data_IF_031264972065
#
_entry.id   IF_031264972065
#
_cell.length_a   1.000
_cell.length_b   1.000
_cell.length_c   1.000
_cell.angle_alpha   90.00
_cell.angle_beta   90.00
_cell.angle_gamma   90.00
#
_symmetry.space_group_name_H-M   'P 1'
#
loop_
_entity.id
_entity.type
_entity.pdbx_description
1 polymer ?
#
# COMPACT_ATOMS: atom_id res chain seq x y z
N UNK A 1 30.59 15.76 -9.88
CA UNK A 1 29.33 15.28 -8.74
C UNK A 1 29.37 13.49 -8.77
N UNK A 2 29.33 12.80 -10.23
CA UNK A 2 29.26 11.38 -9.98
C UNK A 2 30.53 10.71 -9.11
N UNK A 3 32.12 11.61 -9.21
CA UNK A 3 33.28 10.78 -8.62
C UNK A 3 33.19 10.84 -7.41
N UNK A 4 32.18 11.81 -6.95
CA UNK A 4 31.81 11.82 -5.39
C UNK A 4 31.22 10.66 -4.67
N UNK A 5 30.40 10.32 -5.86
CA UNK A 5 29.24 8.96 -5.24
C UNK A 5 29.69 8.15 -5.20
N UNK A 6 31.21 7.41 -6.22
CA UNK A 6 31.90 6.13 -6.44
C UNK A 6 32.31 6.30 -4.85
N UNK A 7 32.91 7.01 -4.10
CA UNK A 7 33.51 6.87 -2.67
C UNK A 7 32.52 6.77 -1.46
N UNK A 8 31.86 7.36 -1.41
CA UNK A 8 30.92 6.88 -0.82
C UNK A 8 30.44 5.05 -0.37
N UNK A 9 30.15 5.02 -1.85
CA UNK A 9 29.58 3.52 -1.88
C UNK A 9 31.20 2.53 -1.57
N UNK A 10 32.47 2.80 -1.14
CA UNK A 10 33.13 2.13 -0.55
C UNK A 10 32.90 2.21 0.75
N UNK A 11 32.98 3.21 1.22
CA UNK A 11 32.58 3.28 3.42
C UNK A 11 31.39 2.61 3.26
N UNK A 12 30.53 2.79 2.50
CA UNK A 12 29.00 2.00 2.47
C UNK A 12 29.38 0.24 2.60
N UNK A 13 30.19 -0.15 2.12
CA UNK A 13 31.08 -1.41 1.85
C UNK A 13 31.87 -2.02 3.02
N UNK A 14 32.56 -1.10 3.42
CA UNK A 14 32.71 -1.07 4.62
C UNK A 14 32.04 -1.44 5.68
N UNK A 15 31.28 -0.30 5.93
CA UNK A 15 29.90 -0.20 7.42
C UNK A 15 29.41 -1.43 7.34
N UNK A 16 28.77 -2.31 6.24
CA UNK A 16 28.38 -3.26 6.10
C UNK A 16 29.17 -4.64 6.21
N UNK A 17 30.56 -4.93 5.79
CA UNK A 17 31.49 -5.83 5.81
C UNK A 17 31.49 -5.56 7.22
N UNK A 18 31.63 -4.77 8.56
CA UNK A 18 31.74 -4.06 9.80
C UNK A 18 31.28 -4.68 10.64
N UNK A 19 29.37 -5.12 10.15
CA UNK A 19 28.63 -5.54 10.83
C UNK A 19 28.21 -7.20 10.63
N UNK A 20 29.00 -7.71 9.78
CA UNK A 20 29.16 -9.67 9.65
C UNK A 20 30.27 -9.80 10.89
N UNK A 21 29.70 -10.68 11.80
CA UNK A 21 30.54 -11.13 12.38
C UNK A 21 31.24 -12.36 11.77
N UNK A 22 31.79 -12.52 10.82
CA UNK A 22 32.28 -13.52 9.56
C UNK A 22 33.65 -12.90 8.91
N UNK A 23 34.95 -12.45 9.18
CA UNK A 23 35.83 -12.77 8.91
C UNK A 23 36.80 -12.48 10.33
N UNK A 24 38.12 -13.16 9.83
CA UNK A 24 39.31 -13.73 11.11
C UNK A 24 39.84 -11.79 11.08
N UNK A 25 39.63 -11.37 9.85
CA UNK A 25 40.93 -10.07 9.78
C UNK A 25 39.86 -8.68 9.60
N UNK A 26 39.48 -8.43 11.11
CA UNK A 26 38.65 -7.26 11.75
C UNK A 26 39.93 -6.19 12.00
N UNK A 27 40.05 -5.09 10.95
CA UNK A 27 40.77 -4.45 10.56
C UNK A 27 39.81 -3.25 12.16
N UNK A 28 41.15 -2.56 12.78
CA UNK A 28 40.91 -2.26 14.06
C UNK A 28 39.67 -0.63 14.05
N UNK A 29 38.84 -1.03 13.49
CA UNK A 29 37.60 0.01 12.41
C UNK A 29 36.61 0.40 13.39
N UNK A 30 36.25 -0.52 14.37
CA UNK A 30 35.51 0.27 15.34
C UNK A 30 35.72 0.97 16.48
N UNK A 31 37.30 1.62 16.78
CA UNK A 31 37.78 2.46 17.15
C UNK A 31 37.86 3.62 16.32
N UNK A 32 37.29 3.55 15.13
CA UNK A 32 37.74 5.17 14.75
C UNK A 32 36.19 5.81 14.21
N UNK A 33 34.95 4.57 13.84
CA UNK A 33 33.59 5.06 14.52
C UNK A 33 33.59 6.11 15.82
N UNK A 34 34.01 4.89 16.83
CA UNK A 34 33.39 5.22 18.57
C UNK A 34 34.05 6.87 18.43
N UNK A 35 35.08 7.17 17.85
CA UNK A 35 36.00 8.02 17.89
C UNK A 35 35.47 9.44 16.95
N UNK A 36 34.89 9.02 15.96
CA UNK A 36 33.62 10.25 15.52
C UNK A 36 33.09 10.75 16.53
N UNK A 37 32.44 12.07 16.33
CA UNK A 37 31.01 12.94 16.92
C UNK A 37 29.99 11.84 16.85
N UNK A 38 29.06 12.56 17.67
CA UNK A 38 27.97 11.65 17.27
C UNK A 38 26.66 12.07 16.09
N UNK A 39 26.63 13.17 15.72
CA UNK A 39 26.14 13.78 14.72
C UNK A 39 26.30 13.15 13.75
N UNK A 40 27.60 12.82 13.16
CA UNK A 40 28.27 12.11 11.99
C UNK A 40 27.89 10.51 12.35
N UNK A 41 28.22 9.86 13.59
CA UNK A 41 27.55 8.50 13.65
C UNK A 41 26.58 8.60 13.21
N UNK A 42 25.45 9.38 13.90
CA UNK A 42 24.11 9.13 13.54
C UNK A 42 23.43 9.50 11.94
N UNK A 43 24.89 10.31 11.20
CA UNK A 43 24.29 9.94 9.55
C UNK A 43 24.75 9.35 8.99
N UNK A 44 25.85 8.78 9.36
CA UNK A 44 26.08 7.61 8.56
C UNK A 44 25.33 6.16 8.99
N UNK A 45 25.08 6.15 10.01
CA UNK A 45 23.68 5.11 10.53
C UNK A 45 22.52 5.63 9.49
N UNK A 46 22.01 6.57 9.40
CA UNK A 46 20.95 7.28 8.71
C UNK A 46 21.33 6.90 6.95
N UNK A 47 22.18 7.12 6.34
CA UNK A 47 22.71 6.69 5.12
C UNK A 47 22.13 5.49 4.74
N UNK A 48 23.22 5.00 5.90
CA UNK A 48 23.07 3.20 5.63
C UNK A 48 21.87 2.11 5.91
N UNK A 49 20.92 3.06 6.64
CA UNK A 49 19.57 2.24 6.81
C UNK A 49 18.78 3.28 5.43
N UNK A 50 18.81 4.08 4.91
CA UNK A 50 18.19 4.67 3.74
C UNK A 50 18.71 4.30 2.57
N UNK A 51 19.82 4.17 1.97
CA UNK A 51 20.68 2.98 1.23
C UNK A 51 19.74 1.14 1.09
N UNK A 52 19.81 1.23 2.18
CA UNK A 52 19.35 -0.85 2.50
C UNK A 52 18.06 -0.20 2.42
N UNK A 53 17.14 0.88 2.95
CA UNK A 53 15.39 0.86 2.40
C UNK A 53 15.48 0.55 0.73
N UNK A 54 16.04 1.64 0.43
CA UNK A 54 16.13 1.75 -1.44
C UNK A 54 16.42 0.40 -2.22
N UNK A 55 17.72 -0.31 -1.61
CA UNK A 55 18.08 -1.45 -2.22
C UNK A 55 17.21 -2.84 -2.04
N UNK A 56 16.57 -3.02 -1.36
CA UNK A 56 15.45 -3.87 -0.31
C UNK A 56 14.23 -3.55 -1.48
N UNK A 57 14.10 -4.59 -2.12
CA UNK A 57 12.37 -4.75 -2.39
C UNK A 57 11.66 -5.55 -1.41
N UNK A 58 12.16 -5.91 -0.59
CA UNK A 58 11.17 -7.17 0.00
C UNK A 58 11.19 -6.52 1.84
N UNK A 59 9.70 -6.03 1.89
CA UNK A 59 9.43 -5.81 3.58
C UNK A 59 9.99 -6.91 4.74
N UNK A 60 9.69 -8.20 4.48
CA UNK A 60 10.45 -9.10 5.28
C UNK A 60 11.98 -9.44 5.54
N UNK A 61 12.73 -9.11 4.50
CA UNK A 61 14.30 -8.36 4.35
C UNK A 61 14.86 -7.12 5.15
N UNK A 62 13.93 -6.07 4.69
CA UNK A 62 14.44 -4.55 5.37
C UNK A 62 13.64 -4.48 6.48
N UNK A 63 12.85 -5.40 7.27
CA UNK A 63 12.59 -5.38 8.69
C UNK A 63 13.86 -5.91 9.22
N UNK A 64 14.31 -7.13 8.73
CA UNK A 64 14.93 -7.95 9.77
C UNK A 64 16.67 -7.47 9.65
N UNK A 65 17.29 -6.39 8.01
CA UNK A 65 18.13 -5.28 8.13
C UNK A 65 17.99 -4.39 9.35
N UNK A 66 16.75 -3.36 9.13
CA UNK A 66 16.90 -2.51 10.60
C UNK A 66 16.74 -2.97 11.66
N UNK A 67 16.35 -4.57 12.04
CA UNK A 67 16.45 -5.07 13.33
C UNK A 67 18.35 -5.26 13.50
N UNK A 68 18.85 -5.85 12.53
CA UNK A 68 20.15 -5.96 12.73
C UNK A 68 21.25 -4.80 13.45
N UNK A 69 20.32 -3.51 11.95
CA UNK A 69 20.75 -2.27 12.67
C UNK A 69 20.89 -1.57 13.88
N UNK A 70 19.93 -2.13 14.42
CA UNK A 70 19.30 -1.42 15.91
C UNK A 70 19.70 -2.34 17.07
N UNK A 71 20.35 -3.42 16.59
CA UNK A 71 21.07 -4.85 17.77
C UNK A 71 22.47 -4.21 17.54
N UNK A 72 23.36 -2.96 17.30
CA UNK A 72 24.51 -2.85 17.32
C UNK A 72 25.10 -2.24 18.41
N UNK A 73 24.54 -1.21 18.49
CA UNK A 73 24.53 -0.41 19.84
C UNK A 73 23.18 0.32 20.51
N UNK A 74 23.12 0.84 21.45
CA UNK A 74 21.29 2.01 21.75
C UNK A 74 21.91 2.98 21.06
N UNK A 75 22.68 3.66 20.42
CA UNK A 75 23.24 4.76 19.45
C UNK A 75 22.31 4.58 18.31
N UNK A 76 23.15 3.16 17.80
CA UNK A 76 22.20 2.75 16.53
C UNK A 76 20.44 2.54 16.56
N UNK A 77 20.30 1.59 17.73
CA UNK A 77 19.09 1.48 17.69
C UNK A 77 17.69 3.12 18.00
N UNK A 78 18.48 3.76 18.93
CA UNK A 78 17.33 4.93 18.65
C UNK A 78 17.48 5.84 17.13
N UNK A 79 18.90 5.71 16.09
CA UNK A 79 18.83 6.38 15.12
C UNK A 79 17.96 5.62 14.53
N UNK A 80 17.78 4.30 14.26
CA UNK A 80 16.79 3.59 13.10
C UNK A 80 15.07 3.70 14.11
N UNK A 81 15.00 3.63 15.36
CA UNK A 81 14.03 4.22 15.72
C UNK A 81 13.39 5.15 15.09
N UNK A 82 14.55 6.53 15.45
CA UNK A 82 14.31 7.46 14.59
C UNK A 82 13.92 8.18 13.41
N UNK A 83 14.46 6.95 12.59
CA UNK A 83 14.12 7.11 10.67
C UNK A 83 12.88 6.35 10.80
N UNK A 84 12.61 5.39 11.64
CA UNK A 84 11.22 4.56 10.97
C UNK A 84 10.21 5.54 11.14
N UNK A 85 10.29 6.18 12.27
CA UNK A 85 9.34 6.95 12.76
C UNK A 85 9.12 8.75 12.17
N UNK A 86 10.16 8.97 11.72
CA UNK A 86 9.98 10.13 10.84
C UNK A 86 9.82 10.29 9.33
N UNK A 87 10.34 9.16 8.85
CA UNK A 87 11.37 9.05 7.75
C UNK A 87 10.47 7.94 6.81
N UNK A 88 9.73 6.78 7.43
CA UNK A 88 8.86 5.66 6.86
C UNK A 88 7.22 6.17 7.11
N UNK A 89 6.82 7.39 7.51
CA UNK A 89 5.38 8.19 7.65
C UNK A 89 5.18 8.33 5.75
N UNK A 90 3.34 8.16 5.92
CA UNK A 90 3.53 7.80 4.38
C UNK A 90 3.69 9.21 4.15
N UNK A 91 3.82 9.64 2.78
CA UNK A 91 4.02 10.85 2.13
C UNK A 91 5.74 11.48 2.24
N UNK A 92 6.13 10.95 3.23
CA UNK A 92 7.85 11.27 3.74
C UNK A 92 8.83 10.82 2.08
N UNK A 93 10.00 10.90 1.90
CA UNK A 93 10.56 10.52 0.47
C UNK A 93 10.72 9.67 0.66
N UNK A 94 11.45 8.72 1.95
CA UNK A 94 12.12 7.12 1.72
C UNK A 94 10.81 6.18 1.52
N UNK A 95 9.40 6.62 2.43
CA UNK A 95 8.31 6.39 1.98
C UNK A 95 7.89 5.76 0.47
N UNK A 96 8.02 7.02 0.27
CA UNK A 96 7.32 7.15 -1.03
C UNK A 96 8.36 6.56 -2.32
N UNK A 97 9.49 6.70 -2.16
CA UNK A 97 10.63 5.67 -2.68
C UNK A 97 10.52 4.32 -2.57
N UNK A 98 10.32 4.05 -1.16
CA UNK A 98 9.93 2.48 -0.67
C UNK A 98 8.17 1.89 -1.46
N UNK A 99 7.54 2.62 -2.04
CA UNK A 99 6.31 2.53 -2.31
C UNK A 99 6.04 2.17 -3.97
N UNK A 100 7.71 3.24 -4.51
CA UNK A 100 7.50 3.10 -5.78
C UNK A 100 6.72 4.23 -6.55
N UNK A 101 6.41 5.54 -5.54
CA UNK A 101 6.05 6.57 -5.97
C UNK A 101 7.33 7.76 -6.45
N UNK A 102 6.86 8.12 -7.26
CA UNK A 102 8.22 9.04 -8.03
C UNK A 102 7.75 9.91 -8.66
N UNK A 103 8.75 11.11 -8.99
CA UNK A 103 8.02 12.71 -9.36
C UNK A 103 7.12 12.69 -10.66
N UNK A 104 6.76 11.21 -11.13
CA UNK A 104 6.17 11.05 -12.20
C UNK A 104 4.58 10.72 -12.05
N UNK A 105 4.43 10.20 -10.62
CA UNK A 105 3.04 9.65 -10.10
C UNK A 105 2.74 10.32 -9.13
N UNK A 106 3.83 11.29 -8.24
CA UNK A 106 3.61 11.96 -6.97
C UNK A 106 2.25 13.00 -7.59
N UNK A 107 2.03 13.46 -8.15
CA UNK A 107 0.54 14.54 -8.63
C UNK A 107 -0.68 13.04 -8.18
N UNK A 108 -0.50 11.95 -8.85
CA UNK A 108 -1.77 11.06 -8.58
C UNK A 108 -1.59 10.80 -7.37
N UNK A 109 -0.27 10.47 -6.75
CA UNK A 109 -0.24 9.98 -5.57
C UNK A 109 -1.17 10.82 -4.95
N UNK A 110 -0.85 12.12 -4.60
CA UNK A 110 -1.50 13.38 -4.16
C UNK A 110 -3.13 13.39 -3.88
N UNK A 111 -3.43 13.35 -5.23
CA UNK A 111 -5.25 13.04 -5.40
C UNK A 111 -5.64 12.06 -4.96
N UNK A 112 -5.07 10.83 -4.73
CA UNK A 112 -5.25 9.45 -4.02
C UNK A 112 -5.31 9.59 -2.57
N UNK A 113 -4.44 10.08 -2.09
CA UNK A 113 -4.16 10.44 -0.70
C UNK A 113 -5.56 11.32 -0.30
N UNK A 114 -5.82 12.11 -1.08
CA UNK A 114 -6.86 13.40 -0.69
C UNK A 114 -8.19 12.78 -1.15
N UNK A 115 -8.26 12.07 -1.51
CA UNK A 115 -9.48 10.93 -2.08
C UNK A 115 -10.28 10.65 -0.50
N UNK A 116 -11.46 10.83 -0.87
CA UNK A 116 -12.79 10.59 -0.21
C UNK A 116 -13.81 9.79 -0.03
N UNK A 117 -13.84 8.51 0.53
CA UNK A 117 -14.87 7.55 0.30
C UNK A 117 -16.27 8.16 1.18
N UNK A 118 -16.90 8.31 0.36
CA UNK A 118 -18.43 9.11 0.84
C UNK A 118 -19.78 8.12 0.90
N UNK A 119 -20.16 7.41 2.16
CA UNK A 119 -21.46 6.69 2.31
C UNK A 119 -22.36 7.50 2.35
N UNK A 120 -23.47 7.26 1.68
CA UNK A 120 -24.71 7.72 1.80
C UNK A 120 -25.66 6.39 1.97
N UNK A 121 -26.28 6.81 3.42
CA UNK A 121 -27.27 5.59 3.35
C UNK A 121 -28.86 6.21 3.12
N UNK A 122 -28.96 7.12 2.80
CA UNK A 122 -30.10 7.36 1.67
C UNK A 122 -29.70 7.87 0.27
N UNK A 123 -29.75 7.63 -0.58
CA UNK A 123 -29.27 7.89 -1.99
C UNK A 123 -29.71 9.48 -2.39
N UNK A 124 -30.77 9.71 -1.47
CA UNK A 124 -31.78 11.13 -2.36
C UNK A 124 -31.53 12.41 -1.49
N UNK A 125 -30.84 11.56 -0.59
CA UNK A 125 -30.71 12.92 0.70
C UNK A 125 -28.83 12.58 1.06
N UNK A 126 -28.61 13.60 2.07
CA UNK A 126 -27.07 13.60 2.74
C UNK A 126 -27.22 14.05 3.89
N UNK A 127 -28.73 13.29 4.36
CA UNK A 127 -28.97 12.89 5.91
C UNK A 127 -27.90 11.29 6.08
N UNK A 128 -27.51 11.52 7.45
CA UNK A 128 -26.81 10.35 7.48
C UNK A 128 -25.48 10.47 6.96
N UNK A 129 -25.06 10.84 6.06
CA UNK A 129 -23.67 10.86 5.04
C UNK A 129 -22.26 10.95 5.97
N UNK A 130 -21.52 9.85 5.61
CA UNK A 130 -20.00 9.80 6.00
C UNK A 130 -19.67 10.20 5.29
N UNK A 131 -18.30 10.78 5.00
CA UNK A 131 -16.95 11.04 5.19
C UNK A 131 -16.06 10.71 5.32
N UNK A 132 -14.92 9.74 5.01
CA UNK A 132 -13.60 9.09 5.02
C UNK A 132 -12.84 9.10 4.12
N UNK A 133 -11.63 10.16 4.56
CA UNK A 133 -10.65 10.38 3.60
C UNK A 133 -9.73 9.60 3.59
N UNK A 134 -9.36 9.02 2.41
CA UNK A 134 -7.91 8.52 2.61
C UNK A 134 -6.70 8.19 3.27
N UNK A 135 -6.38 9.58 3.30
CA UNK A 135 -5.51 10.00 4.46
C UNK A 135 -5.33 9.80 5.83
N UNK A 136 -6.72 9.35 6.13
CA UNK A 136 -7.28 9.53 7.59
C UNK A 136 -7.15 8.42 8.19
N UNK A 137 -6.46 7.23 6.80
CA UNK A 137 -6.11 5.84 7.80
C UNK A 137 -5.23 6.13 8.29
N UNK A 138 -5.29 5.97 9.62
CA UNK A 138 -4.21 6.02 10.39
C UNK A 138 -2.98 5.03 9.82
N UNK A 139 -3.37 3.86 9.07
CA UNK A 139 -2.52 2.91 8.61
C UNK A 139 -2.28 2.62 7.16
N UNK A 140 -2.23 3.72 6.33
CA UNK A 140 -2.51 3.52 4.90
C UNK A 140 -1.83 2.46 4.56
N UNK A 141 -2.06 1.64 4.00
CA UNK A 141 -1.86 0.20 3.53
C UNK A 141 -1.27 -0.50 4.76
N UNK A 142 -1.94 -0.29 6.13
CA UNK A 142 -2.11 -1.78 6.93
C UNK A 142 -3.49 -1.42 7.74
N UNK A 143 -4.57 -2.55 6.65
CA UNK A 143 -5.98 -2.94 7.27
C UNK A 143 -6.95 -2.34 6.81
N UNK A 144 -8.03 -2.52 6.72
CA UNK A 144 -8.85 -1.74 5.87
C UNK A 144 -9.74 -0.75 7.07
N UNK A 145 -10.25 0.08 5.75
CA UNK A 145 -11.15 1.01 6.35
C UNK A 145 -12.08 0.99 7.41
N UNK A 146 -11.98 1.47 8.68
CA UNK A 146 -13.17 2.07 9.66
C UNK A 146 -14.63 2.22 8.74
N UNK A 147 -15.45 1.02 8.96
CA UNK A 147 -16.77 1.29 8.54
C UNK A 147 -17.95 1.55 9.62
N UNK A 148 -17.35 1.19 10.84
CA UNK A 148 -17.80 1.08 11.82
C UNK A 148 -19.33 2.10 12.31
N UNK A 149 -18.93 3.12 11.34
CA UNK A 149 -19.87 4.28 11.45
C UNK A 149 -20.97 3.94 10.11
N UNK A 150 -20.84 2.99 9.19
CA UNK A 150 -21.57 2.92 8.12
C UNK A 150 -23.09 1.70 8.40
N UNK A 151 -23.46 1.71 9.85
CA UNK A 151 -24.46 0.48 10.17
C UNK A 151 -24.01 -1.16 10.10
N UNK A 152 -25.20 -1.87 9.56
CA UNK A 152 -24.64 -3.18 9.02
C UNK A 152 -23.95 -3.46 7.95
N UNK A 153 -23.95 -2.51 7.18
CA UNK A 153 -22.76 -2.65 6.12
C UNK A 153 -21.53 -2.80 6.50
N UNK A 154 -21.26 -2.93 7.63
CA UNK A 154 -19.42 -2.97 8.13
C UNK A 154 -19.32 -4.26 8.52
N UNK A 155 -20.50 -4.94 8.72
CA UNK A 155 -20.72 -6.36 9.00
C UNK A 155 -20.07 -7.04 7.67
N UNK A 156 -20.61 -6.52 6.82
CA UNK A 156 -20.55 -7.50 5.37
C UNK A 156 -19.83 -6.77 4.38
N UNK A 157 -18.77 -5.94 4.83
CA UNK A 157 -18.55 -5.42 3.53
C UNK A 157 -16.89 -4.91 3.73
N UNK A 158 -15.26 -5.12 3.36
CA UNK A 158 -13.94 -4.10 3.55
C UNK A 158 -13.89 -3.62 2.09
N UNK A 159 -13.37 -2.33 2.84
CA UNK A 159 -13.01 -1.96 1.72
C UNK A 159 -11.05 -1.20 2.12
N UNK A 160 -10.30 -1.54 1.58
CA UNK A 160 -8.89 -1.31 1.76
C UNK A 160 -7.98 -0.94 0.12
N UNK A 161 -7.31 -0.66 1.02
CA UNK A 161 -6.24 0.41 -0.05
C UNK A 161 -4.95 -0.54 -0.25
N UNK A 162 -4.70 -1.83 0.66
CA UNK A 162 -3.57 -2.97 1.00
C UNK A 162 -4.32 -4.32 0.24
N UNK A 163 -3.26 -4.22 -0.53
CA UNK A 163 -3.27 -5.36 -1.64
C UNK A 163 -3.07 -7.09 -0.70
N UNK A 164 -2.60 -6.64 0.60
CA UNK A 164 -2.40 -7.61 1.69
C UNK A 164 -3.54 -8.08 2.58
N UNK A 165 -4.21 -7.30 3.01
CA UNK A 165 -5.64 -7.46 3.17
C UNK A 165 -6.52 -7.82 1.98
N UNK A 166 -6.54 -7.79 1.29
CA UNK A 166 -7.01 -7.71 0.20
C UNK A 166 -7.39 -9.72 -0.27
N UNK A 167 -6.25 -9.86 -0.06
CA UNK A 167 -5.83 -11.11 -0.50
C UNK A 167 -5.92 -12.15 0.74
N UNK A 168 -6.21 -11.60 1.41
CA UNK A 168 -6.42 -12.38 3.33
C UNK A 168 -7.78 -13.30 3.45
N UNK A 169 -7.74 -14.30 2.25
CA UNK A 169 -8.90 -15.17 2.49
C UNK A 169 -9.74 -15.61 3.80
N UNK A 170 -8.75 -16.29 4.80
CA UNK A 170 -9.25 -16.87 6.14
C UNK A 170 -9.89 -15.63 7.05
N UNK A 171 -9.14 -15.08 6.77
CA UNK A 171 -9.93 -13.07 7.54
C UNK A 171 -11.59 -12.58 7.42
N UNK A 172 -11.46 -12.90 6.05
CA UNK A 172 -12.70 -12.31 5.72
C UNK A 172 -13.78 -12.91 4.92
N UNK A 173 -13.42 -14.19 4.92
CA UNK A 173 -14.49 -15.18 4.12
C UNK A 173 -15.85 -15.22 3.68
N UNK A 174 -16.03 -14.71 4.67
CA UNK A 174 -18.20 -14.49 4.74
C UNK A 174 -17.81 -12.60 4.30
N UNK A 175 -17.48 -11.73 3.88
CA UNK A 175 -17.65 -10.60 3.48
C UNK A 175 -17.06 -10.61 2.17
N UNK A 176 -17.56 -9.47 1.70
CA UNK A 176 -17.58 -8.69 -0.20
C UNK A 176 -16.33 -7.79 0.55
N UNK A 177 -15.00 -7.61 -0.23
CA UNK A 177 -13.75 -7.02 -0.13
C UNK A 177 -14.23 -6.12 -1.24
N UNK A 178 -13.59 -5.25 -1.13
CA UNK A 178 -13.07 -3.67 -2.26
C UNK A 178 -11.97 -3.31 -2.07
N UNK A 179 -11.16 -3.20 -2.76
CA UNK A 179 -9.83 -3.28 -3.09
C UNK A 179 -9.47 -1.69 -3.94
N UNK A 180 -8.81 -0.47 -3.50
CA UNK A 180 -8.93 0.99 -3.91
C UNK A 180 -7.25 1.33 -3.88
N UNK A 181 -6.97 0.84 -5.19
CA UNK A 181 -5.16 1.18 -5.39
C UNK A 181 -4.56 1.49 -6.54
N UNK A 182 -3.45 2.50 -5.96
CA UNK A 182 -2.90 2.95 -7.48
C UNK A 182 -2.21 1.65 -8.09
N UNK A 183 -1.90 1.71 -9.64
CA UNK A 183 -1.30 0.40 -10.13
C UNK A 183 0.54 0.75 -9.71
N UNK A 184 0.87 1.95 -9.50
CA UNK A 184 2.70 1.92 -9.02
C UNK A 184 2.87 1.36 -7.59
N UNK A 185 2.09 1.16 -6.48
CA UNK A 185 1.78 0.39 -5.63
C UNK A 185 1.70 -0.90 -6.00
N UNK A 186 0.92 -1.76 -6.62
CA UNK A 186 0.79 -3.16 -6.87
C UNK A 186 1.92 -3.39 -7.84
N UNK A 187 2.63 -2.52 -8.55
CA UNK A 187 3.53 -3.43 -9.53
C UNK A 187 4.86 -3.21 -8.61
N UNK A 188 4.88 -2.02 -7.97
CA UNK A 188 6.30 -2.27 -6.54
C UNK A 188 6.23 -3.75 -5.93
N UNK A 189 4.88 -4.23 -5.83
CA UNK A 189 4.63 -5.73 -4.79
C UNK A 189 4.16 -7.03 -5.96
N UNK A 190 4.56 -6.62 -6.90
CA UNK A 190 4.18 -7.54 -8.06
C UNK A 190 4.97 -8.89 -7.60
N UNK A 191 6.24 -8.85 -7.85
CA UNK A 191 6.74 -10.13 -7.50
C UNK A 191 6.81 -10.61 -5.82
N UNK A 192 6.25 -10.42 -5.22
CA UNK A 192 6.07 -10.47 -3.59
C UNK A 192 4.43 -11.04 -3.53
N UNK A 193 3.61 -10.06 -2.44
CA UNK A 193 2.23 -10.27 -2.01
C UNK A 193 1.33 -9.80 -3.25
N UNK A 194 1.55 -8.71 -3.90
CA UNK A 194 0.77 -8.95 -4.82
C UNK A 194 1.04 -9.12 -6.44
N UNK A 195 1.85 -10.66 -6.14
CA UNK A 195 2.01 -11.88 -7.50
C UNK A 195 0.64 -11.59 -7.82
N UNK A 196 -0.20 -12.53 -7.55
CA UNK A 196 -1.76 -12.55 -7.96
C UNK A 196 -2.11 -11.46 -9.22
N UNK A 197 -2.01 -10.14 -8.66
CA UNK A 197 -2.17 -9.34 -10.05
C UNK A 197 -1.48 -9.14 -11.02
N UNK A 198 -0.31 -9.98 -11.38
CA UNK A 198 0.25 -10.18 -12.12
C UNK A 198 -0.63 -10.13 -13.69
N UNK A 199 -1.28 -10.63 -14.03
CA UNK A 199 -2.30 -10.97 -15.45
C UNK A 199 -2.54 -9.71 -16.02
N UNK A 200 -3.39 -8.72 -14.83
CA UNK A 200 -4.03 -7.86 -15.29
C UNK A 200 -2.95 -6.78 -15.62
N UNK A 201 -1.40 -6.34 -15.10
CA UNK A 201 -0.41 -4.92 -15.05
C UNK A 201 -0.51 -5.11 -16.28
N UNK A 202 -0.58 -5.95 -17.47
CA UNK A 202 -0.11 -5.75 -19.05
C UNK A 202 -1.35 -4.70 -19.34
N UNK A 203 -2.09 -4.88 -19.03
CA UNK A 203 -3.30 -4.11 -19.97
C UNK A 203 -3.69 -2.88 -18.97
N UNK A 204 -3.49 -3.10 -17.75
CA UNK A 204 -3.89 -1.62 -16.49
C UNK A 204 -2.72 -0.51 -17.29
N UNK A 205 -3.14 0.56 -17.75
CA UNK A 205 -2.54 1.76 -18.49
C UNK A 205 -2.48 2.85 -17.33
N UNK A 206 -1.38 3.03 -16.51
CA UNK A 206 -1.05 3.84 -15.81
C UNK A 206 -1.80 5.09 -16.02
N UNK A 207 -1.43 6.00 -17.34
CA UNK A 207 -1.76 7.03 -18.04
C UNK A 207 -3.07 6.97 -17.75
N UNK A 208 -3.57 6.20 -17.67
CA UNK A 208 -5.04 6.38 -18.28
C UNK A 208 -5.97 6.02 -16.84
N UNK A 209 -5.22 5.02 -16.50
CA UNK A 209 -6.21 4.39 -15.71
C UNK A 209 -5.11 4.52 -14.01
N UNK A 210 -4.82 5.51 -13.71
CA UNK A 210 -3.95 5.27 -12.31
C UNK A 210 -4.42 4.82 -11.24
N UNK A 211 -5.51 4.41 -10.66
CA UNK A 211 -5.95 3.56 -9.80
C UNK A 211 -7.33 2.83 -10.05
N UNK A 212 -6.92 1.51 -9.51
CA UNK A 212 -8.10 0.57 -9.90
C UNK A 212 -8.33 0.32 -8.86
N UNK A 213 -10.28 -0.57 -9.07
CA UNK A 213 -11.08 -0.91 -8.02
C UNK A 213 -11.14 -2.54 -8.39
N UNK A 214 -11.01 -2.94 -7.38
CA UNK A 214 -11.18 -4.62 -7.14
C UNK A 214 -12.16 -5.14 -6.33
N UNK A 215 -12.91 -5.86 -6.57
CA UNK A 215 -13.98 -6.83 -6.01
C UNK A 215 -13.57 -8.15 -5.67
N UNK A 216 -13.96 -8.93 -4.89
CA UNK A 216 -14.35 -10.10 -4.37
C UNK A 216 -14.73 -10.32 -3.24
N UNK A 217 -15.27 -11.56 -3.14
CA UNK A 217 -15.66 -12.67 -1.95
C UNK A 217 -14.28 -13.36 -1.80
N UNK A 218 -14.71 -13.31 0.04
CA UNK A 218 -13.56 -13.41 0.78
C UNK A 218 -13.19 -15.02 0.44
N UNK A 219 -14.17 -16.46 0.13
CA UNK A 219 -13.56 -17.09 0.26
C UNK A 219 -13.27 -17.42 -1.07
N UNK A 220 -13.51 -16.05 -2.11
CA UNK A 220 -12.52 -16.43 -3.36
C UNK A 220 -10.93 -16.21 -3.87
N UNK A 221 -10.38 -16.94 -3.98
CA UNK A 221 -8.86 -16.47 -4.33
C UNK A 221 -8.61 -16.36 -5.80
N UNK A 222 -8.81 -17.15 -7.04
CA UNK A 222 -9.14 -16.68 -8.40
C UNK A 222 -9.17 -15.60 -8.22
N UNK A 223 -8.35 -15.19 -9.33
CA UNK A 223 -8.28 -13.54 -9.78
C UNK A 223 -8.98 -13.26 -10.97
N UNK A 224 -9.15 -14.57 -11.94
CA UNK A 224 -9.32 -14.24 -13.12
C UNK A 224 -11.50 -14.45 -12.88
N UNK A 225 -11.74 -14.98 -11.10
CA UNK A 225 -13.17 -14.67 -11.04
C UNK A 225 -13.11 -12.75 -10.31
N UNK A 226 -12.35 -12.05 -10.83
CA UNK A 226 -12.24 -10.90 -9.74
C UNK A 226 -12.62 -9.44 -10.79
N UNK A 227 -13.52 -9.19 -10.48
CA UNK A 227 -13.97 -7.59 -11.07
C UNK A 227 -13.05 -6.51 -10.77
N UNK A 228 -12.68 -6.44 -11.69
CA UNK A 228 -11.46 -5.34 -11.65
C UNK A 228 -11.97 -4.28 -13.08
N UNK A 229 -12.13 -2.75 -12.24
CA UNK A 229 -11.83 -1.53 -13.04
C UNK A 229 -10.66 -1.05 -12.93
N UNK A 230 -10.36 -1.17 -13.82
CA UNK A 230 -8.45 -0.52 -14.41
C UNK A 230 -7.90 0.14 -15.51
N UNK A 231 -9.53 0.27 -16.07
CA UNK A 231 -9.04 1.21 -17.77
C UNK A 231 -10.12 2.87 -17.34
N UNK A 232 -10.75 3.07 -16.30
CA UNK A 232 -10.98 4.55 -15.92
C UNK A 232 -10.18 5.49 -15.33
N UNK A 233 -10.01 6.53 -15.52
CA UNK A 233 -9.75 7.91 -15.22
C UNK A 233 -10.25 7.96 -13.58
N UNK A 234 -9.58 8.89 -12.99
CA UNK A 234 -10.19 9.16 -11.62
C UNK A 234 -11.06 10.20 -11.47
N UNK A 235 -11.87 10.53 -12.67
CA UNK A 235 -13.01 11.30 -12.60
C UNK A 235 -14.28 10.90 -12.88
N UNK A 236 -14.17 9.68 -14.10
CA UNK A 236 -14.88 8.79 -14.29
C UNK A 236 -15.32 7.78 -13.00
N UNK A 237 -14.22 7.19 -12.11
CA UNK A 237 -14.00 6.82 -11.02
C UNK A 237 -15.32 7.48 -10.04
N UNK A 238 -15.35 8.80 -10.13
CA UNK A 238 -15.71 9.79 -9.20
C UNK A 238 -17.03 10.17 -9.53
N UNK A 239 -17.42 9.90 -10.46
CA UNK A 239 -19.24 10.02 -11.16
C UNK A 239 -19.91 9.03 -10.88
N UNK A 240 -19.26 7.68 -10.04
CA UNK A 240 -19.86 6.33 -9.91
C UNK A 240 -20.20 5.92 -8.68
N UNK A 241 -21.24 5.49 -8.09
CA UNK A 241 -21.08 4.67 -6.86
C UNK A 241 -19.73 3.82 -7.20
N UNK A 242 -19.78 2.87 -5.86
CA UNK A 242 -18.86 1.83 -5.88
C UNK A 242 -19.64 0.35 -6.54
N UNK A 243 -20.51 0.21 -6.91
CA UNK A 243 -21.40 -1.15 -7.51
C UNK A 243 -21.31 -0.38 -9.05
N UNK A 244 -21.63 0.46 -9.25
CA UNK A 244 -21.35 0.86 -11.02
C UNK A 244 -20.03 1.05 -11.42
N UNK A 245 -19.27 1.67 -10.75
CA UNK A 245 -17.59 1.23 -10.78
C UNK A 245 -17.43 -0.36 -10.95
N UNK A 246 -17.69 -1.39 -10.51
CA UNK A 246 -17.76 -2.67 -10.48
C UNK A 246 -18.61 -2.93 -11.52
N UNK A 247 -19.84 -2.94 -11.81
CA UNK A 247 -20.37 -2.96 -13.27
C UNK A 247 -19.57 -2.85 -14.48
N UNK A 248 -18.66 -1.45 -14.12
CA UNK A 248 -18.02 -1.14 -15.69
C UNK A 248 -17.27 -2.33 -15.88
N UNK A 249 -16.42 -3.64 -15.61
CA UNK A 249 -15.56 -4.28 -15.81
C UNK A 249 -16.24 -5.18 -17.13
N UNK A 250 -17.47 -5.77 -17.03
CA UNK A 250 -17.97 -6.43 -18.17
C UNK A 250 -17.34 -7.90 -18.28
N UNK A 251 -17.32 -8.51 -17.36
CA UNK A 251 -16.76 -9.79 -16.91
C UNK A 251 -17.83 -10.89 -16.98
N UNK A 252 -17.86 -12.03 -17.44
CA UNK A 252 -18.89 -13.08 -17.45
C UNK A 252 -19.07 -13.85 -16.00
N UNK A 253 -17.88 -13.03 -15.18
CA UNK A 253 -18.47 -13.98 -13.79
C UNK A 253 -20.01 -13.15 -13.40
N UNK A 254 -20.34 -12.25 -13.97
CA UNK A 254 -22.20 -11.67 -13.83
C UNK A 254 -22.80 -13.47 -13.73
N UNK A 255 -23.07 -14.31 -14.86
CA UNK A 255 -23.56 -15.07 -14.77
C UNK A 255 -23.40 -16.08 -13.41
N UNK A 256 -22.05 -16.16 -13.26
CA UNK A 256 -21.92 -17.19 -12.01
C UNK A 256 -22.84 -16.16 -10.51
N UNK A 257 -22.77 -15.20 -10.55
CA UNK A 257 -23.62 -13.72 -9.77
C UNK A 257 -24.70 -13.97 -9.31
N UNK A 258 -25.81 -13.60 -10.57
CA UNK A 258 -26.78 -13.58 -10.69
C UNK A 258 -27.35 -15.27 -10.77
N UNK A 259 -26.71 -16.30 -10.65
CA UNK A 259 -27.14 -17.83 -10.31
C UNK A 259 -26.87 -18.06 -8.66
N UNK A 260 -25.63 -16.99 -8.28
CA UNK A 260 -25.08 -17.39 -6.86
C UNK A 260 -26.31 -15.88 -6.01
N UNK A 261 -26.81 -15.12 -6.71
CA UNK A 261 -27.99 -14.07 -5.75
C UNK A 261 -29.25 -15.03 -5.24
N UNK A 262 -29.35 -15.93 -6.28
CA UNK A 262 -30.88 -17.12 -5.74
C UNK A 262 -30.39 -17.95 -4.78
N UNK A 263 -28.85 -18.81 -4.51
CA UNK A 263 -28.81 -18.94 -3.79
C UNK A 263 -27.65 -18.45 -1.71
N UNK A 264 -27.64 -17.09 -2.42
CA UNK A 264 -26.98 -16.96 -1.46
C UNK A 264 -27.60 -15.30 -1.19
N UNK A 265 -28.68 -15.28 -0.41
CA UNK A 265 -29.08 -13.97 0.00
C UNK A 265 -28.03 -12.43 -0.01
N UNK A 266 -27.31 -13.05 1.05
CA UNK A 266 -26.24 -11.82 1.22
C UNK A 266 -25.37 -10.90 -0.04
N UNK A 267 -25.53 -11.93 -1.12
CA UNK A 267 -25.10 -11.07 -2.56
C UNK A 267 -26.01 -9.74 -3.01
N UNK A 268 -27.18 -10.10 -2.83
CA UNK A 268 -27.90 -9.24 -2.93
C UNK A 268 -28.21 -8.16 -2.34
N UNK A 269 -27.90 -8.23 -0.85
CA UNK A 269 -27.95 -6.95 0.09
C UNK A 269 -26.12 -6.65 0.07
N UNK A 270 -25.10 -7.25 -0.24
CA UNK A 270 -24.19 -6.43 -0.55
C UNK A 270 -23.79 -5.47 -1.76
N UNK A 271 -24.80 -5.97 -2.82
CA UNK A 271 -25.47 -4.90 -4.20
C UNK A 271 -26.02 -4.03 -3.42
N UNK A 272 -26.83 -3.76 -3.17
CA UNK A 272 -27.65 -2.49 -2.29
C UNK A 272 -27.03 -1.47 -1.67
N UNK A 273 -25.80 -2.43 -0.59
CA UNK A 273 -25.38 -1.67 0.10
C UNK A 273 -24.00 -0.91 -0.29
N UNK A 274 -23.28 -1.48 -1.98
CA UNK A 274 -22.41 -0.80 -2.16
C UNK A 274 -22.51 0.37 -3.19
N UNK A 275 -23.81 0.64 -3.26
CA UNK A 275 -24.67 1.43 -3.87
C UNK A 275 -24.44 3.03 -3.12
N UNK A 276 -24.24 2.73 -1.99
CA UNK A 276 -24.46 3.72 -0.87
C UNK A 276 -22.49 4.21 -0.77
N UNK A 277 -21.71 3.97 -1.80
CA UNK A 277 -20.54 3.94 -1.34
C UNK A 277 -19.83 5.04 -2.62
N UNK A 278 -19.06 5.64 -2.55
CA UNK A 278 -18.90 6.58 -3.68
C UNK A 278 -17.41 6.98 -3.45
N UNK A 279 -15.79 7.13 -4.20
CA UNK A 279 -15.12 7.36 -4.42
C UNK A 279 -14.84 8.39 -4.78
N UNK A 280 -14.01 9.84 -4.26
CA UNK A 280 -14.54 11.23 -4.94
C UNK A 280 -12.75 11.36 -4.90
N UNK A 281 -12.21 11.27 -5.88
CA UNK A 281 -10.98 11.99 -6.48
C UNK A 281 -10.69 13.25 -7.00
N UNK A 282 -10.40 14.35 -5.82
CA UNK A 282 -10.89 15.69 -6.48
C UNK A 282 -9.41 16.38 -7.00
N UNK A 283 -8.68 16.83 -7.87
CA UNK A 283 -8.29 17.64 -8.25
C UNK A 283 -7.83 18.86 -7.53
N UNK A 284 -6.76 19.24 -7.14
CA UNK A 284 -6.36 20.31 -6.19
C UNK A 284 -6.53 21.51 -7.07
#
# INVERSE_FOLDING_TARGET
MIKKFKLMSSSFLMAVTLAAPFSSHAMDTGTEFNEMNSDARKLIVKQAAVEKCLEEKNPVTLNITLRDLALVSREWKDTVVDIIKTNMQVGQPIWKAWHGITPKNETVFQQFLNGTLVFRPNLASDEGKISLKISDITTLFKGPLDLSKCGDVAQKLVITTDPSVFLDKDKYEDKFLILVTMRSLIEKKINSTASPFEPIMKDWNEDIAPVGIFGRWGMWTILSWQDHHTTANLDDISSKNLYDNWQATGSDAWLLFDGLASVLPRVGLVRADAKNFMFIFKPK
#
